data_IF_554050220189
#
_entry.id   IF_554050220189
#
_cell.length_a   1.000
_cell.length_b   1.000
_cell.length_c   1.000
_cell.angle_alpha   90.00
_cell.angle_beta   90.00
_cell.angle_gamma   90.00
#
_symmetry.space_group_name_H-M   'P 1'
#
loop_
_entity.id
_entity.type
_entity.pdbx_description
1 polymer ?
#
# COMPACT_ATOMS: atom_id res chain seq x y z
N UNK A 1 34.04 -19.65 68.30
CA UNK A 1 34.88 -19.22 67.32
C UNK A 1 34.13 -19.90 65.71
N UNK A 2 33.58 -20.94 66.35
CA UNK A 2 33.05 -21.83 65.32
C UNK A 2 31.60 -21.51 65.35
N UNK A 3 30.78 -20.96 66.02
CA UNK A 3 28.99 -21.26 66.79
C UNK A 3 28.56 -19.75 65.63
N UNK A 4 29.80 -18.60 65.62
CA UNK A 4 29.76 -17.46 64.83
C UNK A 4 29.95 -17.31 63.42
N UNK A 5 30.90 -18.19 62.92
CA UNK A 5 31.27 -18.72 61.57
C UNK A 5 29.85 -19.47 60.82
N UNK A 6 29.39 -20.36 62.17
CA UNK A 6 27.95 -20.98 61.46
C UNK A 6 26.78 -19.73 60.92
N UNK A 7 26.74 -19.22 61.81
CA UNK A 7 25.55 -17.72 61.72
C UNK A 7 25.16 -17.21 61.01
N UNK A 8 27.11 -16.61 60.34
CA UNK A 8 27.54 -15.88 59.19
C UNK A 8 27.17 -16.47 57.96
N UNK A 9 27.07 -17.69 57.90
CA UNK A 9 26.39 -19.22 56.85
C UNK A 9 25.10 -18.04 55.92
N UNK A 10 25.15 -17.62 54.90
CA UNK A 10 24.67 -16.32 54.09
C UNK A 10 24.22 -17.94 52.63
N UNK A 11 22.81 -18.10 53.14
CA UNK A 11 22.90 -18.61 51.23
C UNK A 11 22.41 -18.56 50.13
N UNK A 12 22.54 -18.66 49.38
CA UNK A 12 22.46 -17.82 47.96
C UNK A 12 20.94 -17.85 47.59
N UNK A 13 20.08 -18.53 48.29
CA UNK A 13 18.40 -18.48 47.61
C UNK A 13 18.18 -17.48 48.45
N UNK A 14 18.69 -16.62 49.28
CA UNK A 14 18.02 -15.00 49.91
C UNK A 14 18.25 -14.19 48.62
N UNK A 15 19.16 -14.24 48.45
CA UNK A 15 19.24 -13.40 46.43
C UNK A 15 18.70 -13.43 45.57
N UNK A 16 17.69 -14.69 45.14
CA UNK A 16 17.09 -14.77 44.38
C UNK A 16 15.62 -14.44 45.28
N UNK A 17 15.19 -13.46 44.00
CA UNK A 17 13.55 -13.02 43.68
C UNK A 17 12.65 -13.64 43.25
N UNK A 18 11.77 -14.56 44.16
CA UNK A 18 10.74 -15.85 43.98
C UNK A 18 9.55 -15.49 43.61
N UNK A 19 8.61 -16.33 42.96
CA UNK A 19 7.22 -15.90 42.43
C UNK A 19 6.34 -15.64 43.92
N UNK A 20 5.32 -15.11 43.86
CA UNK A 20 4.99 -14.58 45.34
C UNK A 20 4.38 -16.31 45.45
N UNK A 21 4.10 -16.00 46.85
CA UNK A 21 3.29 -17.10 47.20
C UNK A 21 1.86 -17.88 47.11
N UNK A 22 1.15 -16.58 46.40
CA UNK A 22 -0.21 -16.85 45.88
C UNK A 22 -0.65 -17.11 44.55
N UNK A 23 0.66 -16.85 43.64
CA UNK A 23 0.79 -17.28 42.41
C UNK A 23 1.51 -18.72 42.34
N UNK A 24 2.27 -19.19 42.93
CA UNK A 24 3.12 -20.73 43.55
C UNK A 24 1.75 -21.63 43.45
N UNK A 25 1.17 -20.66 43.98
CA UNK A 25 -0.35 -22.49 44.92
C UNK A 25 -1.47 -22.27 44.06
N UNK A 26 -1.78 -21.05 42.71
CA UNK A 26 -2.45 -20.94 41.36
C UNK A 26 -1.53 -21.80 40.58
N UNK A 27 -0.25 -21.62 40.23
CA UNK A 27 -0.03 -22.35 39.15
C UNK A 27 0.59 -23.25 39.34
N UNK A 28 1.88 -23.81 40.33
CA UNK A 28 2.39 -24.68 40.59
C UNK A 28 1.80 -26.33 40.40
N UNK A 29 1.74 -27.17 40.09
CA UNK A 29 1.33 -28.51 39.78
C UNK A 29 1.21 -28.94 41.66
N UNK A 30 -0.24 -29.91 42.12
CA UNK A 30 0.10 -30.29 42.91
C UNK A 30 1.00 -31.16 43.57
N UNK A 31 1.83 -31.83 42.54
CA UNK A 31 3.43 -32.92 42.71
C UNK A 31 4.05 -31.87 43.36
N UNK A 32 4.15 -31.07 42.69
CA UNK A 32 5.00 -29.73 43.65
C UNK A 32 5.08 -28.78 44.60
N UNK A 33 3.65 -28.61 44.50
CA UNK A 33 2.66 -27.64 45.51
C UNK A 33 2.96 -27.86 46.91
N UNK A 34 2.43 -29.61 46.79
CA UNK A 34 2.64 -30.29 48.00
C UNK A 34 1.84 -29.99 49.51
N UNK A 35 0.49 -28.79 49.30
CA UNK A 35 -0.05 -27.97 50.22
C UNK A 35 -0.10 -28.75 51.41
N UNK A 36 -0.39 -29.22 51.54
CA UNK A 36 -0.50 -30.28 52.78
C UNK A 36 0.58 -30.22 53.73
N UNK A 37 1.88 -30.09 53.21
CA UNK A 37 2.94 -30.30 53.49
C UNK A 37 4.07 -28.87 53.69
N UNK A 38 3.51 -28.36 52.62
CA UNK A 38 4.56 -26.79 52.80
C UNK A 38 3.84 -25.52 53.09
N UNK A 39 2.15 -26.01 53.78
CA UNK A 39 1.89 -25.19 54.47
C UNK A 39 2.07 -24.98 55.86
N UNK A 40 2.70 -25.94 56.56
CA UNK A 40 2.85 -26.35 57.93
C UNK A 40 4.74 -26.27 58.20
N UNK A 41 5.40 -26.27 56.89
CA UNK A 41 6.65 -26.38 57.11
C UNK A 41 7.75 -24.99 56.33
N UNK A 42 7.60 -23.84 56.67
CA UNK A 42 8.59 -22.83 56.07
C UNK A 42 9.36 -23.42 54.78
N UNK A 43 10.27 -23.89 55.15
CA UNK A 43 11.27 -24.90 54.97
C UNK A 43 11.19 -25.72 53.44
N UNK A 44 10.16 -26.48 53.77
CA UNK A 44 9.80 -26.76 52.49
C UNK A 44 8.89 -26.22 51.94
N UNK A 45 8.29 -25.12 52.30
CA UNK A 45 7.66 -24.10 51.45
C UNK A 45 8.80 -23.55 50.33
N UNK A 46 9.72 -23.28 51.03
CA UNK A 46 11.16 -22.57 50.17
C UNK A 46 11.62 -23.83 49.15
N UNK A 47 11.59 -24.58 49.36
CA UNK A 47 12.42 -25.78 48.40
C UNK A 47 11.00 -26.02 47.55
N UNK A 48 10.04 -26.09 47.81
CA UNK A 48 9.03 -26.40 46.53
C UNK A 48 8.88 -25.11 45.36
N UNK A 49 9.19 -24.00 46.13
CA UNK A 49 8.89 -22.77 45.07
C UNK A 49 10.22 -22.88 44.39
N UNK A 50 11.20 -23.52 44.69
CA UNK A 50 12.87 -23.23 44.13
C UNK A 50 12.75 -24.06 43.44
N UNK A 51 12.25 -25.73 43.46
CA UNK A 51 11.71 -26.02 42.54
C UNK A 51 10.82 -26.03 41.04
N UNK A 52 9.70 -25.48 41.69
CA UNK A 52 8.50 -25.22 40.79
C UNK A 52 9.56 -23.83 39.68
N UNK A 53 10.16 -23.19 39.94
CA UNK A 53 10.93 -22.00 39.70
C UNK A 53 12.02 -22.69 38.17
N UNK A 54 12.35 -23.24 38.75
CA UNK A 54 13.62 -24.52 37.84
C UNK A 54 12.72 -25.32 37.14
N UNK A 55 11.65 -25.86 37.43
CA UNK A 55 11.14 -26.39 36.37
C UNK A 55 10.56 -25.48 35.24
N UNK A 56 10.05 -24.00 35.99
CA UNK A 56 9.38 -23.25 34.72
C UNK A 56 10.69 -22.17 33.78
N UNK A 57 11.56 -22.44 34.41
CA UNK A 57 13.35 -21.76 33.87
C UNK A 57 13.02 -22.96 32.77
N UNK A 58 13.20 -23.88 33.07
CA UNK A 58 13.75 -25.08 32.19
C UNK A 58 12.49 -25.40 30.85
N UNK A 59 11.36 -25.16 30.86
CA UNK A 59 9.99 -25.43 30.37
C UNK A 59 9.96 -24.05 29.18
N UNK A 60 10.61 -22.78 30.02
CA UNK A 60 10.64 -21.48 29.15
C UNK A 60 11.87 -21.55 28.23
N UNK A 61 12.91 -22.12 29.01
CA UNK A 61 13.98 -22.19 27.98
C UNK A 61 14.15 -22.95 26.73
N UNK A 62 13.18 -24.33 27.11
CA UNK A 62 13.00 -25.23 25.73
C UNK A 62 12.02 -24.42 24.70
N UNK A 63 10.89 -24.12 25.04
CA UNK A 63 10.03 -22.83 24.42
C UNK A 63 10.53 -21.94 23.95
N UNK A 64 11.42 -21.08 24.44
CA UNK A 64 12.00 -20.48 23.44
C UNK A 64 13.11 -20.96 22.69
N UNK A 65 14.13 -22.01 22.67
CA UNK A 65 14.78 -23.04 22.00
C UNK A 65 13.82 -23.09 20.61
N UNK A 66 12.62 -23.51 20.73
CA UNK A 66 11.97 -24.09 19.96
C UNK A 66 11.09 -22.97 18.39
N UNK A 67 10.68 -21.66 19.73
CA UNK A 67 10.40 -20.82 18.89
C UNK A 67 11.41 -19.91 18.28
N UNK A 68 12.70 -19.76 18.77
CA UNK A 68 13.67 -19.60 17.52
C UNK A 68 14.15 -20.53 16.71
N UNK A 69 13.84 -21.89 16.48
CA UNK A 69 14.06 -22.80 15.65
C UNK A 69 13.29 -22.74 14.44
N UNK A 70 11.57 -22.25 14.88
CA UNK A 70 10.59 -22.55 13.94
C UNK A 70 10.59 -20.90 13.25
N UNK A 71 11.38 -19.71 14.09
CA UNK A 71 11.64 -18.46 13.58
C UNK A 71 12.64 -18.74 12.53
N UNK A 72 13.82 -19.33 12.47
CA UNK A 72 14.64 -19.43 11.77
C UNK A 72 14.19 -20.58 10.14
N UNK A 73 13.35 -21.58 10.24
CA UNK A 73 12.28 -21.91 9.58
C UNK A 73 11.48 -21.07 8.85
N UNK A 74 10.78 -20.83 9.58
CA UNK A 74 10.18 -19.39 8.66
C UNK A 74 10.88 -18.39 7.63
N UNK A 75 12.28 -18.32 8.16
CA UNK A 75 12.73 -17.20 7.67
C UNK A 75 13.36 -17.88 6.65
N UNK A 76 13.83 -19.43 6.30
CA UNK A 76 14.24 -20.03 5.48
C UNK A 76 12.81 -20.24 4.33
N UNK A 77 11.67 -20.62 4.77
CA UNK A 77 10.97 -20.54 3.75
C UNK A 77 10.44 -19.30 3.17
N UNK A 78 10.51 -18.47 3.67
CA UNK A 78 10.16 -16.98 3.43
C UNK A 78 11.35 -16.40 2.24
N UNK A 79 12.81 -16.93 2.37
CA UNK A 79 14.06 -16.88 1.39
C UNK A 79 13.50 -17.66 0.02
N UNK A 80 13.63 -19.13 0.24
CA UNK A 80 12.67 -20.11 -0.43
C UNK A 80 11.62 -19.46 -1.48
N UNK A 81 11.15 -19.38 -1.30
CA UNK A 81 9.53 -18.27 -1.64
C UNK A 81 9.81 -17.39 -2.17
N UNK A 82 10.47 -16.07 -2.32
CA UNK A 82 11.33 -15.47 -2.81
C UNK A 82 12.24 -15.44 -3.78
N UNK A 83 13.06 -16.11 -3.81
CA UNK A 83 14.03 -17.15 -4.37
C UNK A 83 13.32 -17.22 -5.72
N UNK A 84 11.84 -18.56 -5.75
CA UNK A 84 10.66 -19.05 -6.61
C UNK A 84 10.10 -17.78 -7.16
N UNK A 85 9.45 -17.30 -6.29
CA UNK A 85 9.38 -15.50 -7.06
C UNK A 85 10.15 -14.80 -7.90
N UNK A 86 11.09 -14.62 -7.55
CA UNK A 86 12.43 -13.96 -8.22
C UNK A 86 12.68 -14.24 -9.55
N UNK A 87 12.57 -16.00 -9.78
CA UNK A 87 12.87 -17.08 -10.54
C UNK A 87 11.54 -17.23 -11.84
N UNK A 88 10.43 -16.79 -11.37
CA UNK A 88 8.94 -17.25 -12.05
C UNK A 88 9.10 -15.92 -12.50
N UNK A 89 9.09 -14.40 -12.28
CA UNK A 89 8.56 -13.41 -12.69
C UNK A 89 9.71 -13.29 -14.33
N UNK A 90 10.42 -13.16 -14.67
CA UNK A 90 11.74 -13.34 -15.96
C UNK A 90 11.19 -14.92 -16.50
N UNK A 91 10.69 -15.72 -16.62
CA UNK A 91 9.89 -16.90 -16.82
C UNK A 91 8.87 -16.47 -17.95
N UNK A 92 7.35 -15.84 -16.94
CA UNK A 92 6.61 -15.22 -17.06
C UNK A 92 6.35 -14.11 -18.20
N UNK A 93 7.75 -13.32 -18.37
CA UNK A 93 7.66 -12.56 -19.17
C UNK A 93 8.86 -13.30 -20.21
N UNK A 94 9.24 -14.11 -20.28
CA UNK A 94 9.68 -15.31 -21.32
C UNK A 94 8.54 -15.43 -22.33
N UNK A 95 7.71 -16.15 -21.29
CA UNK A 95 6.47 -16.76 -22.08
C UNK A 95 5.93 -15.68 -22.63
N UNK A 96 5.34 -14.27 -21.97
CA UNK A 96 4.53 -13.39 -22.79
C UNK A 96 5.30 -12.57 -24.21
N UNK A 97 6.60 -12.70 -24.17
CA UNK A 97 7.07 -11.74 -25.15
C UNK A 97 7.10 -13.32 -26.25
N UNK A 98 7.49 -14.68 -26.09
CA UNK A 98 7.20 -15.15 -27.04
C UNK A 98 5.93 -15.51 -27.51
N UNK A 99 4.93 -15.51 -27.11
CA UNK A 99 3.34 -15.12 -27.29
C UNK A 99 2.94 -14.44 -27.85
N UNK A 100 3.67 -12.92 -28.32
CA UNK A 100 3.30 -11.80 -28.72
C UNK A 100 3.12 -11.80 -30.58
N UNK A 101 3.82 -12.70 -30.46
CA UNK A 101 3.35 -12.85 -32.48
C UNK A 101 2.15 -14.18 -32.61
N UNK A 102 2.34 -14.83 -31.95
CA UNK A 102 0.71 -15.39 -32.12
C UNK A 102 -0.68 -14.33 -31.52
N UNK A 103 -0.51 -14.14 -30.36
CA UNK A 103 -1.30 -13.02 -30.09
C UNK A 103 -1.94 -12.00 -31.14
N UNK A 104 -1.02 -11.14 -32.04
CA UNK A 104 -0.92 -10.36 -32.61
C UNK A 104 -1.64 -11.02 -34.48
N UNK A 105 -1.17 -12.32 -34.44
CA UNK A 105 -1.93 -13.00 -35.53
C UNK A 105 -3.28 -13.16 -35.19
N UNK A 106 -3.46 -13.90 -34.19
CA UNK A 106 -5.00 -14.37 -33.80
C UNK A 106 -5.94 -13.00 -33.53
N UNK A 107 -5.34 -11.86 -33.06
CA UNK A 107 -5.91 -10.67 -33.09
C UNK A 107 -6.49 -10.32 -31.10
N UNK A 108 -5.89 -11.05 -30.34
CA UNK A 108 -5.94 -11.30 -28.94
C UNK A 108 -5.00 -10.44 -27.95
N UNK A 109 -5.06 -9.47 -27.68
CA UNK A 109 -4.38 -8.18 -26.77
C UNK A 109 -4.82 -8.46 -25.51
N UNK A 110 -3.97 -9.04 -24.91
CA UNK A 110 -4.10 -9.64 -23.87
C UNK A 110 -3.29 -9.04 -23.24
N UNK A 111 -1.68 -8.60 -23.03
CA UNK A 111 -0.37 -7.62 -22.49
C UNK A 111 -1.28 -6.23 -22.43
N UNK A 112 -2.36 -5.80 -24.11
CA UNK A 112 -2.04 -4.12 -23.63
C UNK A 112 -3.76 -4.16 -23.31
N UNK A 113 -4.92 -4.77 -23.00
CA UNK A 113 -5.38 -4.86 -21.59
C UNK A 113 -5.21 -5.01 -20.19
N UNK A 114 -4.26 -5.75 -20.31
CA UNK A 114 -3.40 -5.92 -18.68
C UNK A 114 -2.63 -4.32 -18.18
N UNK A 115 -2.18 -4.37 -18.93
CA UNK A 115 -0.96 -3.53 -19.06
C UNK A 115 -2.67 -1.71 -18.75
N UNK A 116 -3.25 -1.64 -19.10
CA UNK A 116 -4.16 -0.90 -18.88
C UNK A 116 -4.96 -0.95 -17.75
N UNK A 117 -4.99 -1.77 -17.23
CA UNK A 117 -5.43 -2.14 -16.05
C UNK A 117 -4.85 -2.05 -15.25
N UNK A 118 -3.41 -2.14 -15.04
CA UNK A 118 -2.10 -2.29 -13.89
C UNK A 118 -2.56 -0.47 -14.45
N UNK A 119 -2.57 0.72 -15.08
CA UNK A 119 -2.08 1.93 -15.56
C UNK A 119 -3.46 2.08 -14.40
N UNK A 120 -4.61 1.68 -15.00
CA UNK A 120 -6.06 2.35 -14.02
C UNK A 120 -5.98 2.22 -12.51
N UNK A 121 -4.53 1.21 -12.05
CA UNK A 121 -5.03 1.14 -10.73
C UNK A 121 -4.15 2.49 -9.82
N UNK A 122 -3.68 3.60 -10.60
CA UNK A 122 -3.50 4.60 -10.28
C UNK A 122 -4.28 5.74 -10.15
N UNK A 123 -5.26 5.61 -11.11
CA UNK A 123 -6.28 6.63 -11.04
C UNK A 123 -7.24 6.99 -10.17
N UNK A 124 -7.66 8.24 -9.90
CA UNK A 124 -8.45 8.45 -8.88
C UNK A 124 -9.93 8.30 -8.78
N UNK A 125 -10.70 7.92 -7.84
CA UNK A 125 -11.66 6.78 -7.88
C UNK A 125 -12.85 7.01 -9.16
N UNK A 126 -13.17 8.68 -9.08
CA UNK A 126 -14.32 8.61 -10.04
C UNK A 126 -13.73 8.17 -11.23
N UNK A 127 -12.49 8.29 -11.75
CA UNK A 127 -12.09 7.89 -13.31
C UNK A 127 -11.53 6.91 -13.73
N UNK A 128 -11.26 6.17 -12.19
CA UNK A 128 -11.46 4.39 -12.27
C UNK A 128 -12.75 4.00 -12.66
N UNK A 129 -13.70 4.33 -11.71
CA UNK A 129 -15.07 4.01 -12.21
C UNK A 129 -15.66 4.66 -14.17
N UNK A 130 -14.95 5.49 -14.14
CA UNK A 130 -15.79 6.03 -15.27
C UNK A 130 -14.94 5.20 -16.47
N UNK A 131 -13.49 4.77 -16.41
CA UNK A 131 -12.73 3.53 -17.26
C UNK A 131 -13.37 2.22 -17.65
N UNK A 132 -13.77 1.93 -15.93
CA UNK A 132 -14.16 0.27 -15.98
C UNK A 132 -15.86 0.01 -16.48
N UNK A 133 -16.79 1.32 -16.00
CA UNK A 133 -17.94 1.56 -17.15
C UNK A 133 -17.62 1.37 -18.46
N UNK A 134 -16.86 2.56 -19.04
CA UNK A 134 -16.35 2.75 -20.56
C UNK A 134 -16.05 1.65 -21.41
N UNK A 135 -15.34 0.53 -20.64
CA UNK A 135 -14.75 0.03 -20.89
C UNK A 135 -15.95 -1.14 -20.67
N UNK A 136 -16.24 -1.72 -20.23
CA UNK A 136 -17.70 -2.60 -20.04
C UNK A 136 -18.37 -2.29 -21.40
N UNK A 137 -19.13 -0.93 -21.39
CA UNK A 137 -20.05 -0.88 -22.28
C UNK A 137 -19.62 -0.54 -23.50
N UNK A 138 -18.14 -0.56 -23.72
CA UNK A 138 -17.79 -1.26 -25.05
C UNK A 138 -17.56 -2.41 -25.93
N UNK A 139 -17.59 -3.44 -24.50
CA UNK A 139 -17.64 -4.46 -24.91
C UNK A 139 -18.65 -5.15 -25.08
N UNK A 140 -19.94 -4.83 -24.23
CA UNK A 140 -21.16 -5.22 -24.19
C UNK A 140 -22.16 -4.79 -25.96
N UNK A 141 -21.28 -3.57 -26.15
CA UNK A 141 -22.26 -2.64 -27.64
C UNK A 141 -21.28 -3.75 -28.95
N UNK A 142 -20.19 -4.47 -28.65
CA UNK A 142 -19.57 -5.05 -29.43
C UNK A 142 -19.99 -5.94 -29.63
N UNK A 143 -20.97 -6.96 -28.38
CA UNK A 143 -21.37 -8.26 -28.74
C UNK A 143 -22.95 -8.08 -29.48
N UNK A 144 -23.43 -7.22 -28.91
CA UNK A 144 -25.18 -6.97 -29.07
C UNK A 144 -25.28 -6.50 -30.57
N UNK A 145 -23.81 -7.12 -31.49
CA UNK A 145 -24.26 -6.46 -33.41
C UNK A 145 -24.11 -7.90 -34.04
N UNK A 146 -23.58 -8.47 -33.20
CA UNK A 146 -23.00 -10.19 -33.75
C UNK A 146 -23.96 -11.56 -34.40
N UNK A 147 -24.70 -10.76 -35.63
CA UNK A 147 -25.47 -11.50 -36.60
C UNK A 147 -24.71 -11.65 -37.98
N UNK A 148 -23.72 -10.90 -38.35
CA UNK A 148 -22.95 -10.67 -39.63
C UNK A 148 -21.59 -10.40 -39.22
N UNK A 149 -20.42 -11.16 -40.36
CA UNK A 149 -19.01 -11.19 -39.86
C UNK A 149 -18.60 -10.02 -39.09
N UNK A 150 -17.45 -10.14 -38.08
CA UNK A 150 -16.76 -9.18 -37.76
C UNK A 150 -15.92 -8.08 -38.63
N UNK A 151 -16.86 -6.91 -38.45
CA UNK A 151 -16.14 -5.80 -39.32
C UNK A 151 -15.88 -5.02 -37.81
N UNK A 152 -13.99 -4.80 -38.09
CA UNK A 152 -13.80 -4.59 -36.53
C UNK A 152 -13.51 -2.82 -36.30
N UNK A 153 -14.74 -2.26 -36.70
CA UNK A 153 -15.61 -0.93 -36.29
C UNK A 153 -15.79 -0.43 -34.72
N UNK A 154 -14.69 -1.03 -33.84
CA UNK A 154 -14.91 -0.36 -32.70
C UNK A 154 -15.77 1.35 -32.33
N UNK A 155 -16.51 1.21 -31.99
CA UNK A 155 -17.53 2.63 -32.23
C UNK A 155 -17.00 3.15 -31.11
N UNK A 156 -16.56 2.87 -29.60
CA UNK A 156 -15.90 3.30 -28.28
C UNK A 156 -14.60 3.23 -28.58
N UNK A 157 -13.51 3.63 -28.45
CA UNK A 157 -12.40 3.27 -27.58
C UNK A 157 -11.68 4.29 -25.96
N UNK A 158 -11.45 3.00 -25.26
CA UNK A 158 -10.94 4.05 -24.18
C UNK A 158 -9.19 3.99 -23.72
N UNK A 159 -8.72 5.09 -23.34
CA UNK A 159 -7.40 5.10 -22.98
C UNK A 159 -7.12 5.80 -21.96
N UNK A 160 -6.02 5.84 -21.17
CA UNK A 160 -5.78 6.28 -20.31
C UNK A 160 -4.53 7.39 -20.39
N UNK A 161 -4.50 8.54 -20.37
CA UNK A 161 -3.31 9.38 -20.67
C UNK A 161 -2.56 10.20 -19.32
N UNK A 162 -1.23 10.17 -19.86
CA UNK A 162 -0.57 10.86 -18.49
C UNK A 162 0.72 10.35 -17.72
N UNK A 163 0.91 11.03 -16.74
CA UNK A 163 2.16 10.40 -16.51
C UNK A 163 2.01 9.08 -15.18
N UNK A 164 1.90 7.90 -15.23
CA UNK A 164 2.47 6.95 -14.09
C UNK A 164 3.00 7.10 -13.02
N UNK A 165 4.32 7.94 -13.20
CA UNK A 165 5.38 7.63 -12.30
C UNK A 165 4.74 9.16 -11.22
N UNK A 166 4.48 9.85 -11.78
CA UNK A 166 3.76 11.54 -10.85
C UNK A 166 2.57 10.85 -9.88
N UNK A 167 1.57 10.09 -10.67
CA UNK A 167 0.43 9.63 -10.24
C UNK A 167 0.73 8.64 -9.02
N UNK A 168 1.94 7.83 -9.05
CA UNK A 168 2.36 6.99 -7.94
C UNK A 168 2.91 7.84 -6.83
N UNK A 169 3.08 9.11 -7.39
CA UNK A 169 4.36 9.97 -6.08
C UNK A 169 3.25 10.36 -5.22
N UNK A 170 2.09 10.97 -5.55
CA UNK A 170 0.73 11.22 -5.02
C UNK A 170 0.69 10.27 -4.08
N UNK A 171 0.78 8.81 -4.39
CA UNK A 171 0.03 8.18 -3.48
C UNK A 171 0.71 7.47 -2.09
N UNK A 172 2.26 8.31 -2.55
CA UNK A 172 2.88 8.33 -1.25
C UNK A 172 2.33 8.99 0.05
N UNK A 173 2.13 9.04 1.10
CA UNK A 173 1.93 9.47 2.10
C UNK A 173 3.27 10.75 1.77
N UNK A 174 3.03 12.37 2.09
CA UNK A 174 3.66 13.03 2.58
C UNK A 174 4.39 13.17 3.37
N UNK A 175 5.82 12.52 3.44
CA UNK A 175 6.57 12.56 4.98
C UNK A 175 6.58 14.08 5.18
N UNK A 176 6.26 14.28 6.87
CA UNK A 176 5.70 14.94 7.22
C UNK A 176 5.77 16.33 7.30
N UNK A 177 5.03 16.91 6.96
CA UNK A 177 5.07 18.83 7.11
C UNK A 177 6.03 18.74 8.66
N UNK A 178 7.06 19.40 8.46
CA UNK A 178 7.74 20.35 8.99
C UNK A 178 7.21 21.84 9.38
N UNK A 179 6.47 22.23 10.02
CA UNK A 179 5.84 23.59 10.34
C UNK A 179 6.93 24.18 11.46
N UNK A 180 7.60 24.95 10.42
CA UNK A 180 8.00 26.10 11.27
C UNK A 180 7.40 27.18 11.05
N UNK A 181 6.74 27.71 11.29
CA UNK A 181 6.83 28.72 12.35
C UNK A 181 7.34 28.81 12.86
N UNK A 182 8.30 30.15 12.54
CA UNK A 182 9.54 30.71 12.81
C UNK A 182 9.41 32.38 13.10
N UNK A 183 8.19 32.48 14.48
CA UNK A 183 7.99 33.35 14.84
C UNK A 183 9.62 34.43 14.89
N UNK A 184 10.37 35.29 14.38
CA UNK A 184 11.91 35.98 14.47
C UNK A 184 11.19 37.49 14.63
N UNK A 185 11.08 37.90 15.60
CA UNK A 185 11.29 39.40 16.25
C UNK A 185 12.47 39.50 16.31
N UNK A 186 13.06 39.75 15.13
CA UNK A 186 15.00 40.33 15.18
C UNK A 186 14.83 41.75 14.29
N UNK A 187 14.59 42.89 15.48
CA UNK A 187 15.45 44.06 14.50
C UNK A 187 17.02 43.63 13.93
N UNK A 188 17.31 44.03 12.84
CA UNK A 188 18.59 44.49 12.29
C UNK A 188 18.53 45.03 11.20
N UNK A 189 18.59 46.18 10.12
CA UNK A 189 18.97 46.64 9.33
C UNK A 189 20.62 45.82 8.24
N UNK A 190 19.94 45.27 7.37
CA UNK A 190 20.81 45.17 5.97
C UNK A 190 20.51 44.53 5.10
N UNK A 191 21.17 45.29 3.97
CA UNK A 191 20.51 45.40 2.37
C UNK A 191 21.29 44.17 1.53
N UNK A 192 19.98 43.60 1.39
CA UNK A 192 19.65 43.17 0.09
C UNK A 192 18.18 43.04 -0.18
N UNK A 193 17.77 43.55 -1.48
CA UNK A 193 16.18 43.81 -2.04
C UNK A 193 15.67 42.64 -2.46
N UNK A 194 15.85 41.58 -1.78
CA UNK A 194 14.84 40.22 -1.82
C UNK A 194 13.02 41.01 -1.56
N UNK A 195 12.75 41.08 -2.71
CA UNK A 195 11.33 41.57 -2.85
C UNK A 195 10.17 40.37 -1.90
N UNK A 196 9.64 40.92 -1.07
CA UNK A 196 8.84 40.60 -0.27
C UNK A 196 7.44 40.12 -1.33
N UNK A 197 6.92 39.02 -1.62
CA UNK A 197 6.18 38.57 -2.31
C UNK A 197 5.06 39.37 -2.17
N UNK A 198 3.92 40.42 -3.31
CA UNK A 198 2.94 40.95 -3.40
C UNK A 198 1.66 40.30 -2.90
N UNK A 199 0.77 40.33 -2.13
CA UNK A 199 -0.29 39.77 -1.81
C UNK A 199 -1.22 38.81 -3.43
N UNK A 200 -0.60 39.62 -4.68
CA UNK A 200 -1.31 39.08 -5.67
C UNK A 200 -0.66 37.48 -6.11
N UNK A 201 0.83 37.83 -5.92
CA UNK A 201 1.39 36.31 -6.32
C UNK A 201 1.26 35.55 -5.40
N UNK A 202 0.69 35.20 -4.07
CA UNK A 202 0.48 34.00 -2.80
C UNK A 202 -0.60 33.99 -3.72
N UNK A 203 -1.90 34.78 -4.15
CA UNK A 203 -3.18 34.40 -4.53
C UNK A 203 -3.52 33.46 -5.53
N UNK A 204 -2.46 33.85 -6.66
CA UNK A 204 -2.21 33.51 -7.86
C UNK A 204 -1.81 31.62 -7.66
N UNK A 205 -0.71 31.46 -6.99
CA UNK A 205 -0.05 30.47 -6.71
C UNK A 205 -1.25 29.54 -5.61
N UNK A 206 -1.75 30.10 -4.63
CA UNK A 206 -3.22 29.68 -3.80
C UNK A 206 -4.33 29.06 -5.03
N UNK A 207 -4.43 29.45 -6.10
CA UNK A 207 -4.77 29.39 -7.23
C UNK A 207 -4.89 28.19 -8.16
N UNK A 208 -3.61 28.11 -8.47
CA UNK A 208 -2.53 27.35 -9.67
C UNK A 208 -2.68 25.50 -8.31
N UNK A 209 -2.45 25.97 -7.30
CA UNK A 209 -2.29 24.77 -6.42
C UNK A 209 -4.05 24.12 -6.32
N UNK A 210 -5.24 24.92 -6.39
CA UNK A 210 -6.53 24.73 -5.78
C UNK A 210 -6.75 24.09 -7.17
N UNK A 211 -6.37 24.32 -8.45
CA UNK A 211 -6.73 24.29 -9.78
C UNK A 211 -5.88 23.55 -10.49
N UNK A 212 -5.07 22.71 -9.14
CA UNK A 212 -3.67 21.08 -9.57
C UNK A 212 -4.76 19.87 -9.96
N UNK A 213 -4.73 19.48 -11.54
CA UNK A 213 -4.69 18.38 -12.22
C UNK A 213 -4.54 17.20 -11.95
N UNK A 214 -5.02 16.05 -11.55
CA UNK A 214 -3.95 14.45 -11.54
C UNK A 214 -3.63 13.84 -12.52
N UNK A 215 -2.63 13.83 -12.66
CA UNK A 215 -1.66 13.77 -13.86
C UNK A 215 -1.79 12.61 -15.26
N UNK A 216 -2.85 11.74 -14.09
CA UNK A 216 -3.99 11.20 -15.34
C UNK A 216 -4.94 11.30 -15.85
N UNK A 217 -5.24 11.29 -16.88
CA UNK A 217 -6.61 11.40 -17.28
C UNK A 217 -7.14 10.38 -18.13
N UNK A 218 -8.37 10.23 -18.57
CA UNK A 218 -9.18 9.29 -19.16
C UNK A 218 -9.65 9.67 -20.38
N UNK A 219 -9.65 9.44 -21.57
CA UNK A 219 -9.93 9.43 -23.21
C UNK A 219 -10.83 8.66 -23.74
N UNK A 220 -12.03 8.93 -24.60
CA UNK A 220 -13.07 8.12 -24.35
C UNK A 220 -13.15 8.48 -25.88
N UNK A 221 -12.88 7.54 -27.02
CA UNK A 221 -13.33 8.18 -28.36
C UNK A 221 -14.01 7.79 -29.01
N UNK A 222 -15.10 8.30 -29.72
CA UNK A 222 -16.26 7.82 -30.73
C UNK A 222 -16.43 7.78 -31.67
N UNK A 223 -16.44 7.02 -32.22
CA UNK A 223 -16.50 6.58 -34.29
C UNK A 223 -18.23 7.07 -33.71
N UNK A 224 -18.36 7.81 -35.08
CA UNK A 224 -20.08 8.29 -35.37
C UNK A 224 -19.86 7.31 -36.76
N UNK A 225 -21.99 7.16 -37.45
CA UNK A 225 -21.15 6.47 -38.53
C UNK A 225 -21.24 7.70 -39.78
N UNK A 226 -20.70 8.73 -39.21
CA UNK A 226 -20.64 9.78 -40.37
C UNK A 226 -18.96 9.88 -40.78
N UNK A 227 -18.37 9.06 -40.17
CA UNK A 227 -16.46 8.66 -39.81
C UNK A 227 -16.10 9.94 -38.98
N UNK A 228 -17.11 10.68 -38.91
CA UNK A 228 -16.53 11.42 -37.31
C UNK A 228 -16.73 10.80 -36.18
N UNK A 229 -15.22 11.25 -35.64
CA UNK A 229 -15.24 11.09 -34.15
C UNK A 229 -15.01 12.24 -33.12
N UNK A 230 -15.58 11.66 -32.31
CA UNK A 230 -15.87 12.64 -30.74
C UNK A 230 -15.08 12.52 -29.95
N UNK A 231 -14.13 12.94 -29.68
CA UNK A 231 -12.53 12.91 -28.20
C UNK A 231 -13.61 13.62 -27.13
N UNK A 232 -13.66 12.41 -26.10
CA UNK A 232 -13.86 13.10 -24.76
C UNK A 232 -12.64 13.10 -23.50
N UNK A 233 -11.89 13.90 -23.18
CA UNK A 233 -10.96 13.77 -22.45
C UNK A 233 -11.50 13.96 -21.09
N UNK A 234 -11.25 12.98 -20.35
CA UNK A 234 -12.05 13.55 -18.68
C UNK A 234 -10.66 13.53 -17.98
N UNK A 235 -10.39 14.95 -17.23
CA UNK A 235 -9.23 15.34 -16.09
C UNK A 235 -10.17 15.40 -14.23
N UNK A 236 -9.43 14.93 -14.04
CA UNK A 236 -9.64 15.17 -12.53
C UNK A 236 -9.07 16.69 -11.57
N UNK A 237 -9.78 17.49 -10.94
CA UNK A 237 -8.74 18.38 -9.76
C UNK A 237 -8.97 17.91 -8.18
N UNK A 238 -8.17 17.16 -7.98
CA UNK A 238 -7.76 16.43 -6.85
C UNK A 238 -8.59 17.40 -5.53
N UNK A 239 -7.84 18.71 -5.05
CA UNK A 239 -8.49 18.92 -4.41
C UNK A 239 -9.74 20.03 -4.49
N UNK A 240 -10.53 19.99 -5.44
CA UNK A 240 -11.94 20.28 -5.90
C UNK A 240 -13.09 19.13 -5.66
N UNK A 241 -12.61 18.24 -5.70
CA UNK A 241 -13.25 16.80 -5.83
C UNK A 241 -14.33 16.61 -7.42
N UNK A 242 -13.43 17.46 -8.12
CA UNK A 242 -14.57 17.74 -9.50
C UNK A 242 -13.57 16.98 -10.75
N UNK A 243 -14.49 16.34 -11.53
CA UNK A 243 -13.97 15.35 -13.04
C UNK A 243 -14.76 17.03 -13.74
N UNK A 244 -13.74 16.89 -14.76
CA UNK A 244 -13.74 18.23 -16.14
C UNK A 244 -13.67 16.93 -16.70
N UNK A 245 -14.56 17.69 -18.33
CA UNK A 245 -14.77 17.08 -19.35
C UNK A 245 -13.81 18.07 -20.84
N UNK A 246 -12.98 17.83 -21.85
CA UNK A 246 -12.88 18.54 -22.88
C UNK A 246 -13.13 17.60 -24.16
N UNK A 247 -14.17 18.28 -24.84
CA UNK A 247 -14.87 17.62 -25.83
C UNK A 247 -14.16 18.35 -27.20
N UNK A 248 -13.51 17.60 -28.13
CA UNK A 248 -13.15 17.28 -29.25
C UNK A 248 -13.74 16.89 -30.44
N UNK A 249 -14.42 17.67 -31.54
CA UNK A 249 -15.00 16.59 -32.56
C UNK A 249 -13.94 17.00 -34.10
N UNK A 250 -13.84 15.37 -34.58
CA UNK A 250 -13.19 15.62 -35.46
C UNK A 250 -13.49 15.21 -36.73
N UNK A 251 -14.02 15.65 -37.96
CA UNK A 251 -14.71 15.07 -38.84
C UNK A 251 -13.67 14.69 -39.97
N UNK A 252 -14.22 13.39 -40.73
CA UNK A 252 -13.26 12.98 -41.88
C UNK A 252 -12.93 14.10 -43.20
N UNK A 253 -14.37 15.00 -43.45
CA UNK A 253 -13.92 16.29 -44.08
C UNK A 253 -13.39 17.26 -43.81
N UNK A 254 -12.99 17.87 -44.08
CA UNK A 254 -12.41 19.85 -43.88
C UNK A 254 -13.91 20.42 -43.85
N UNK A 255 -14.53 20.85 -42.22
CA UNK A 255 -15.48 21.33 -42.05
C UNK A 255 -15.41 22.50 -42.59
N UNK A 256 -15.92 22.87 -43.73
CA UNK A 256 -16.41 24.88 -44.02
C UNK A 256 -17.68 25.32 -43.16
N UNK A 257 -16.92 26.12 -42.33
CA UNK A 257 -17.72 26.25 -41.26
C UNK A 257 -18.56 27.67 -42.02
N UNK A 258 -19.84 27.54 -41.42
CA UNK A 258 -20.35 28.76 -42.76
C UNK A 258 -20.84 29.87 -41.31
N UNK A 259 -20.93 30.88 -41.72
CA UNK A 259 -20.60 31.94 -41.05
C UNK A 259 -22.51 32.74 -40.91
N UNK A 260 -23.18 32.07 -39.75
CA UNK A 260 -24.69 31.87 -39.88
C UNK A 260 -24.69 33.81 -39.87
N UNK A 261 -24.99 34.16 -40.34
CA UNK A 261 -25.64 35.86 -40.24
C UNK A 261 -27.76 35.53 -39.53
N UNK A 262 -27.15 36.08 -38.34
CA UNK A 262 -28.20 36.44 -37.51
C UNK A 262 -29.00 37.18 -38.10
#
# INVERSE_FOLDING_TARGET
KEITKCLEFKSKHEEIDLVSLEEFYKEAPPDISKAEVTMGDPHQQTLARLDWELEQRKRLAEKYRECLSNKEKILKEIEVKKEYLSSLQPRLNSIMQASLPVQEYLFMPFDQAHKQYETARHLPPPLYVLFVQATAYGQACAHMKSSQPPRQDKTLSVAIEGSVDEAKALFKPPEDSQDDESDSDAEEEQTTKRRRPTLGVQLDDKRKEMLKRHPLSVMLDLKCKDDSVLHLTFYYLMNLNIMTVKAKVTTATELITPISAG
#
